data_IF_653161178070
#
_entry.id   IF_653161178070
#
_cell.length_a   1.000
_cell.length_b   1.000
_cell.length_c   1.000
_cell.angle_alpha   90.00
_cell.angle_beta   90.00
_cell.angle_gamma   90.00
#
_symmetry.space_group_name_H-M   'P 1'
#
loop_
_entity.id
_entity.type
_entity.pdbx_description
1 polymer ?
#
# COMPACT_ATOMS: atom_id res chain seq x y z
N UNK A 1 17.98 28.56 -16.67
CA UNK A 1 16.25 27.71 -16.75
C UNK A 1 16.25 26.83 -15.56
N UNK A 2 17.32 26.47 -15.51
CA UNK A 2 16.50 25.02 -13.99
C UNK A 2 16.38 26.07 -12.77
N UNK A 3 16.32 27.01 -12.24
CA UNK A 3 16.12 27.71 -11.10
C UNK A 3 14.59 27.64 -10.65
N UNK A 4 14.12 28.18 -11.66
CA UNK A 4 12.60 28.62 -11.82
C UNK A 4 11.98 27.71 -11.70
N UNK A 5 12.02 26.18 -11.93
CA UNK A 5 11.25 25.03 -12.09
C UNK A 5 11.91 24.62 -10.51
N UNK A 6 12.39 24.57 -10.09
CA UNK A 6 12.90 24.21 -8.21
C UNK A 6 11.79 25.27 -7.74
N UNK A 7 12.10 26.13 -7.59
CA UNK A 7 11.10 27.09 -6.82
C UNK A 7 9.29 27.01 -6.89
N UNK A 8 8.80 26.68 -8.17
CA UNK A 8 7.45 26.22 -8.32
C UNK A 8 7.24 25.43 -7.40
N UNK A 9 8.39 24.20 -7.65
CA UNK A 9 7.97 22.60 -7.26
C UNK A 9 8.28 22.84 -5.88
N UNK A 10 9.05 23.84 -5.34
CA UNK A 10 8.66 23.81 -3.85
C UNK A 10 7.97 24.83 -3.41
N UNK A 11 7.06 25.76 -3.96
CA UNK A 11 5.95 26.45 -3.34
C UNK A 11 4.83 25.89 -3.49
N UNK A 12 4.91 24.76 -4.91
CA UNK A 12 3.75 23.99 -4.64
C UNK A 12 3.57 22.65 -3.69
N UNK A 13 4.93 22.37 -3.29
CA UNK A 13 4.91 21.28 -2.07
C UNK A 13 4.39 21.59 -0.58
N UNK A 14 5.05 23.24 -0.65
CA UNK A 14 4.55 23.94 0.86
C UNK A 14 3.11 24.15 0.76
N UNK A 15 3.03 24.66 -0.55
CA UNK A 15 1.24 24.87 -0.55
C UNK A 15 0.62 23.52 -0.05
N UNK A 16 0.75 22.36 -0.67
CA UNK A 16 -0.08 21.53 -0.76
C UNK A 16 0.20 20.46 0.76
N UNK A 17 1.40 21.28 1.78
CA UNK A 17 1.72 20.48 2.86
C UNK A 17 0.60 22.41 4.00
N UNK A 18 0.80 23.10 3.38
CA UNK A 18 -0.33 23.59 4.90
C UNK A 18 -1.53 23.84 4.29
N UNK A 19 -2.04 23.19 3.10
CA UNK A 19 -3.54 22.67 2.67
C UNK A 19 -3.97 21.43 3.56
N UNK A 20 -2.92 20.18 3.63
CA UNK A 20 -3.12 19.55 4.72
C UNK A 20 -3.03 19.25 6.10
N UNK A 21 -2.68 20.81 6.34
CA UNK A 21 -3.39 20.91 7.94
C UNK A 21 -4.56 21.62 8.25
N UNK A 22 -5.18 22.23 6.96
CA UNK A 22 -6.51 22.88 7.39
C UNK A 22 -8.07 22.16 6.75
N UNK A 23 -7.58 20.75 6.82
CA UNK A 23 -9.07 19.56 6.73
C UNK A 23 -8.00 18.27 7.87
N UNK A 24 -9.20 18.00 8.61
CA UNK A 24 -9.45 17.10 9.57
C UNK A 24 -8.21 15.88 9.77
N UNK A 25 -7.38 15.67 8.69
CA UNK A 25 -6.60 14.78 8.24
C UNK A 25 -5.54 14.26 9.23
N UNK A 26 -5.38 15.09 10.45
CA UNK A 26 -4.62 14.98 11.51
C UNK A 26 -5.65 14.06 12.82
N UNK A 27 -6.87 14.34 12.77
CA UNK A 27 -7.90 13.38 14.34
C UNK A 27 -8.13 12.53 13.75
N UNK A 28 -7.96 12.33 11.89
CA UNK A 28 -8.60 10.33 11.26
C UNK A 28 -7.24 9.94 11.11
N UNK A 29 -6.13 9.98 11.73
CA UNK A 29 -5.02 9.58 11.49
C UNK A 29 -5.48 8.63 12.83
N UNK A 30 -5.93 9.32 14.30
CA UNK A 30 -6.02 7.64 15.42
C UNK A 30 -7.44 6.63 14.37
N UNK A 31 -7.93 6.82 13.65
CA UNK A 31 -8.76 6.00 12.98
C UNK A 31 -8.03 4.61 12.18
N UNK A 32 -6.68 4.99 11.84
CA UNK A 32 -5.90 4.55 10.72
C UNK A 32 -5.48 2.89 11.68
N UNK A 33 -5.53 1.75 10.73
CA UNK A 33 -4.69 0.49 11.22
C UNK A 33 -3.66 0.96 11.66
N UNK A 34 -3.18 0.52 13.17
CA UNK A 34 -1.20 0.66 13.54
C UNK A 34 -0.98 -0.97 13.87
N UNK A 35 -1.29 -1.59 14.31
CA UNK A 35 -1.06 -3.24 13.70
C UNK A 35 -2.05 -4.16 12.76
N UNK A 36 -1.31 -5.15 12.59
CA UNK A 36 -2.17 -6.02 11.84
C UNK A 36 -3.35 -6.36 12.14
N UNK A 37 -3.71 -6.46 13.07
CA UNK A 37 -5.03 -6.92 13.81
C UNK A 37 -6.13 -5.60 13.37
N UNK A 38 -5.55 -4.79 14.05
CA UNK A 38 -6.67 -3.45 13.43
C UNK A 38 -7.07 -3.64 12.13
N UNK A 39 -5.85 -4.11 11.06
CA UNK A 39 -5.68 -4.03 9.38
C UNK A 39 -6.51 -4.87 9.08
N UNK A 40 -6.70 -6.19 9.67
CA UNK A 40 -7.31 -7.09 9.03
C UNK A 40 -8.97 -7.01 9.31
N UNK A 41 -9.64 -6.07 9.40
CA UNK A 41 -11.09 -6.59 9.09
C UNK A 41 -10.82 -5.09 7.74
N UNK A 42 -10.15 -4.69 7.26
CA UNK A 42 -10.10 -3.81 6.15
C UNK A 42 -9.72 -4.69 5.38
N UNK A 43 -8.96 -5.67 5.32
CA UNK A 43 -8.60 -6.91 4.49
C UNK A 43 -9.34 -7.80 4.04
N UNK A 44 -10.09 -8.29 5.10
CA UNK A 44 -11.10 -9.36 4.86
C UNK A 44 -12.27 -8.20 3.95
N UNK A 45 -12.68 -6.73 4.04
CA UNK A 45 -13.23 -6.26 2.80
C UNK A 45 -12.83 -6.34 1.96
N UNK A 46 -11.47 -5.86 1.76
CA UNK A 46 -11.04 -5.93 0.23
C UNK A 46 -10.98 -7.13 -0.59
N UNK A 47 -10.57 -8.19 0.18
CA UNK A 47 -10.47 -9.63 -0.47
C UNK A 47 -12.05 -10.24 -0.77
N UNK A 48 -13.12 -9.19 -0.09
CA UNK A 48 -14.45 -10.21 -0.63
C UNK A 48 -15.15 -9.04 -2.04
N UNK A 49 -14.64 -8.03 -2.05
CA UNK A 49 -15.00 -7.24 -3.27
C UNK A 49 -15.32 -7.75 -4.12
N UNK A 50 -16.42 -7.64 -4.80
CA UNK A 50 -16.65 -7.84 -6.46
C UNK A 50 -17.27 -6.80 -7.20
N UNK A 51 -16.69 -6.54 -7.97
CA UNK A 51 -17.00 -4.96 -8.50
C UNK A 51 -18.19 -4.79 -8.79
N UNK A 52 -19.16 -5.72 -9.54
CA UNK A 52 -19.79 -6.05 -9.95
C UNK A 52 -21.55 -6.13 -8.72
N UNK A 53 -21.18 -6.15 -7.43
CA UNK A 53 -22.28 -6.18 -6.53
C UNK A 53 -22.20 -4.77 -5.94
N UNK A 54 -22.94 -4.01 -5.49
CA UNK A 54 -23.39 -3.15 -4.72
C UNK A 54 -22.66 -2.92 -3.42
N UNK A 55 -21.99 -1.93 -3.40
CA UNK A 55 -21.06 -2.15 -1.55
C UNK A 55 -22.38 -2.07 -0.52
N UNK A 56 -22.26 -2.69 0.32
CA UNK A 56 -22.90 -2.53 1.65
C UNK A 56 -22.64 -1.51 2.47
N UNK A 57 -23.95 -0.44 2.51
CA UNK A 57 -23.29 0.78 3.24
C UNK A 57 -22.21 0.31 4.45
N UNK A 58 -21.16 1.84 4.98
CA UNK A 58 -20.45 1.16 5.92
C UNK A 58 -20.24 2.43 6.58
N UNK A 59 -20.63 2.28 8.07
CA UNK A 59 -20.26 3.54 8.82
C UNK A 59 -19.71 4.37 8.27
N UNK A 60 -19.44 5.54 8.27
CA UNK A 60 -18.33 6.38 7.64
C UNK A 60 -16.75 6.01 8.13
N UNK A 61 -16.49 6.11 9.29
CA UNK A 61 -15.39 5.55 9.67
C UNK A 61 -14.70 4.40 9.18
N UNK A 62 -15.46 3.68 9.00
CA UNK A 62 -15.31 2.28 8.28
C UNK A 62 -14.85 2.03 6.67
N UNK A 63 -15.37 3.29 6.01
CA UNK A 63 -15.85 3.70 4.29
C UNK A 63 -14.17 4.34 4.57
N UNK A 64 -13.89 5.37 5.47
CA UNK A 64 -12.46 6.07 5.29
C UNK A 64 -11.44 5.03 5.47
N UNK A 65 -11.05 4.34 6.35
CA UNK A 65 -10.16 3.17 6.75
C UNK A 65 -10.24 1.85 5.84
N UNK A 66 -11.01 1.75 5.24
CA UNK A 66 -11.12 0.90 3.62
C UNK A 66 -10.67 1.54 2.93
N UNK A 67 -10.84 2.39 2.21
CA UNK A 67 -9.93 3.47 1.49
C UNK A 67 -9.11 3.62 1.52
N UNK A 68 -8.27 3.83 2.60
CA UNK A 68 -6.92 4.19 3.15
C UNK A 68 -6.18 3.06 3.21
N UNK A 69 -6.63 1.61 3.58
CA UNK A 69 -6.09 0.68 3.50
C UNK A 69 -5.87 0.06 1.92
N UNK A 70 -6.83 0.48 0.94
CA UNK A 70 -6.89 0.23 -0.42
C UNK A 70 -5.48 0.94 -1.04
N UNK A 71 -5.38 2.23 -0.90
CA UNK A 71 -4.33 3.11 -1.25
C UNK A 71 -2.82 3.21 -0.72
N UNK A 72 -3.16 2.68 0.63
CA UNK A 72 -1.89 1.80 1.54
C UNK A 72 -1.20 1.09 0.98
N UNK A 73 -1.91 -0.41 0.16
CA UNK A 73 -1.68 -1.42 -0.38
C UNK A 73 -1.08 -0.87 -1.57
N UNK A 74 -1.83 -0.21 -2.38
CA UNK A 74 -1.12 0.37 -3.65
C UNK A 74 0.59 1.38 -3.41
N UNK A 75 0.10 1.97 -2.24
CA UNK A 75 1.63 2.84 -2.15
C UNK A 75 2.34 1.99 -1.43
N UNK A 76 2.19 1.31 -0.71
CA UNK A 76 3.59 -0.16 -0.43
C UNK A 76 3.75 -0.92 -1.82
N UNK A 77 3.09 -1.04 -2.67
CA UNK A 77 3.27 -1.80 -3.46
C UNK A 77 4.21 -1.19 -4.87
N UNK A 78 3.82 0.39 -4.93
CA UNK A 78 4.68 1.59 -5.54
C UNK A 78 6.13 1.78 -5.39
N UNK A 79 6.21 1.81 -4.21
CA UNK A 79 7.09 1.77 -3.10
C UNK A 79 8.17 1.06 -3.05
N UNK A 80 7.64 -0.39 -2.77
CA UNK A 80 8.50 -1.67 -3.32
C UNK A 80 8.75 -1.93 -4.56
N UNK A 81 8.24 -1.77 -5.52
CA UNK A 81 8.64 -1.43 -7.06
C UNK A 81 9.46 -0.43 -7.60
N UNK A 82 9.40 0.68 -7.19
CA UNK A 82 10.58 1.92 -7.12
C UNK A 82 11.90 0.99 -6.75
N UNK A 83 11.96 0.36 -5.32
CA UNK A 83 13.02 -0.02 -4.83
C UNK A 83 13.60 -0.71 -5.81
N UNK A 84 13.04 -2.00 -5.96
CA UNK A 84 13.44 -3.14 -6.94
C UNK A 84 14.14 -2.07 -8.58
N UNK A 85 13.43 -1.20 -8.50
CA UNK A 85 14.10 -0.34 -9.86
C UNK A 85 15.56 0.04 -9.56
N UNK A 86 15.77 0.66 -8.53
CA UNK A 86 17.10 1.61 -7.95
C UNK A 86 18.08 0.04 -7.75
N UNK A 87 17.27 -1.05 -7.15
CA UNK A 87 18.66 -1.70 -7.44
C UNK A 87 19.02 -2.85 -8.45
N UNK A 88 18.44 -2.02 -9.74
CA UNK A 88 18.68 -3.07 -10.61
C UNK A 88 18.46 -4.41 -11.02
N UNK A 89 17.17 -5.14 -9.83
CA UNK A 89 16.77 -6.33 -10.53
C UNK A 89 15.89 -6.02 -11.57
N UNK A 90 16.17 -7.02 -12.11
CA UNK A 90 15.38 -7.20 -13.13
C UNK A 90 13.62 -6.80 -13.03
N UNK A 91 12.93 -6.03 -13.07
CA UNK A 91 11.47 -5.41 -13.28
C UNK A 91 10.57 -6.96 -13.55
N UNK A 92 10.87 -7.81 -14.24
CA UNK A 92 10.37 -8.68 -14.48
C UNK A 92 9.97 -9.98 -13.21
N UNK A 93 9.88 -9.48 -12.00
CA UNK A 93 9.51 -9.97 -11.07
C UNK A 93 7.89 -9.44 -10.22
N UNK A 94 8.00 -8.52 -10.77
CA UNK A 94 6.39 -7.25 -10.57
C UNK A 94 5.32 -7.15 -11.91
N UNK A 95 4.54 -8.59 -11.79
CA UNK A 95 3.77 -7.93 -13.14
C UNK A 95 2.91 -7.27 -12.93
N UNK A 96 2.38 -5.77 -13.04
CA UNK A 96 1.79 -5.26 -12.81
C UNK A 96 0.93 -5.59 -13.33
N UNK A 97 0.64 -6.23 -14.22
CA UNK A 97 -1.01 -6.59 -14.74
C UNK A 97 -1.75 -7.47 -13.97
N UNK A 98 -1.04 -8.06 -13.22
CA UNK A 98 -1.18 -9.70 -12.30
C UNK A 98 -1.04 -8.77 -10.72
N UNK A 99 -1.21 -7.86 -10.44
CA UNK A 99 -1.55 -7.32 -8.95
C UNK A 99 -2.53 -6.52 -8.64
N UNK A 100 -3.43 -7.28 -7.69
CA UNK A 100 -4.40 -6.96 -7.49
C UNK A 100 -4.30 -6.51 -6.34
N UNK A 101 -5.44 -5.22 -5.47
CA UNK A 101 -5.33 -5.17 -4.06
C UNK A 101 -5.93 -6.64 -3.53
N UNK A 102 -7.04 -7.04 -3.90
CA UNK A 102 -7.50 -7.89 -3.66
C UNK A 102 -6.62 -9.46 -3.22
N UNK A 103 -5.37 -9.43 -4.39
CA UNK A 103 -4.56 -10.48 -4.41
C UNK A 103 -3.58 -10.36 -2.73
N UNK A 104 -3.37 -9.18 -2.96
CA UNK A 104 -2.39 -8.52 -1.95
C UNK A 104 -3.23 -9.03 -0.34
N UNK A 105 -4.62 -8.45 -0.39
CA UNK A 105 -5.18 -8.36 0.83
C UNK A 105 -5.04 -10.20 1.41
N UNK A 106 -5.67 -10.94 0.45
CA UNK A 106 -5.39 -12.74 0.58
C UNK A 106 -4.46 -12.97 1.14
N UNK A 107 -3.17 -12.39 0.17
CA UNK A 107 -2.21 -12.81 0.96
C UNK A 107 -1.58 -12.64 2.23
N UNK A 108 -2.17 -11.36 2.77
CA UNK A 108 -1.84 -10.59 3.88
C UNK A 108 -2.20 -11.21 5.18
N UNK A 109 -3.84 -11.91 5.28
CA UNK A 109 -4.61 -12.40 5.52
C UNK A 109 -4.06 -13.74 5.84
N UNK A 110 -3.73 -14.45 5.13
CA UNK A 110 -3.06 -15.71 4.86
C UNK A 110 -1.88 -15.69 5.51
N UNK A 111 -0.84 -15.05 5.34
CA UNK A 111 0.64 -14.40 6.30
C UNK A 111 -0.08 -14.26 7.58
N UNK A 112 -0.50 -13.68 7.92
CA UNK A 112 -0.70 -12.96 9.65
C UNK A 112 -1.73 -14.55 9.93
N UNK A 113 -2.24 -15.32 9.71
CA UNK A 113 -3.14 -16.75 9.96
C UNK A 113 -1.71 -17.41 10.32
N UNK A 114 -0.53 -17.61 9.01
CA UNK A 114 0.40 -18.40 9.41
C UNK A 114 1.13 -18.25 10.51
N UNK A 115 1.05 -16.53 10.77
CA UNK A 115 2.67 -15.76 11.19
C UNK A 115 1.77 -15.04 12.12
N UNK A 116 1.05 -15.33 13.67
CA UNK A 116 0.08 -14.64 14.63
C UNK A 116 0.76 -13.51 15.30
N UNK A 117 2.51 -13.91 15.29
CA UNK A 117 3.01 -12.79 15.46
C UNK A 117 2.73 -11.82 15.32
N UNK A 118 2.88 -11.40 13.65
CA UNK A 118 2.52 -10.47 12.75
C UNK A 118 1.47 -9.91 12.96
N UNK A 119 0.39 -9.91 13.60
CA UNK A 119 -0.52 -9.07 14.21
C UNK A 119 -0.35 -8.02 15.00
N UNK A 120 0.54 -8.22 15.38
CA UNK A 120 0.85 -6.91 16.44
C UNK A 120 2.31 -6.06 15.80
N UNK A 121 2.63 -6.36 14.67
CA UNK A 121 3.52 -5.55 14.19
C UNK A 121 2.31 -4.65 13.09
N UNK A 122 3.74 -3.50 13.06
CA UNK A 122 3.05 -1.90 12.09
C UNK A 122 2.32 -2.56 10.24
N UNK A 123 0.85 -2.33 9.95
CA UNK A 123 0.65 -2.80 8.78
C UNK A 123 1.40 -2.95 7.85
N UNK A 124 2.66 -1.76 7.39
CA UNK A 124 3.60 -1.11 6.19
C UNK A 124 4.30 -2.93 6.29
N UNK A 125 4.87 -3.47 7.46
CA UNK A 125 5.82 -4.21 7.35
C UNK A 125 5.10 -5.57 6.90
N UNK A 126 3.73 -5.91 7.09
CA UNK A 126 2.71 -7.16 6.66
C UNK A 126 2.84 -7.23 5.07
N UNK A 127 2.33 -5.62 4.73
CA UNK A 127 2.16 -5.56 3.14
C UNK A 127 3.15 -5.84 2.23
N UNK A 128 4.31 -5.23 3.03
CA UNK A 128 5.79 -5.19 2.29
C UNK A 128 6.03 -6.98 2.03
N UNK A 129 6.37 -7.50 3.49
CA UNK A 129 6.31 -9.10 3.62
C UNK A 129 5.45 -9.54 2.20
N UNK A 130 4.38 -9.45 2.83
CA UNK A 130 3.24 -10.34 1.70
C UNK A 130 3.28 -9.82 0.15
N UNK A 131 3.95 -8.70 0.01
CA UNK A 131 4.26 -8.37 -1.79
C UNK A 131 5.41 -9.15 -1.90
N UNK A 132 6.63 -9.06 -0.75
CA UNK A 132 7.60 -10.32 -1.49
C UNK A 132 7.73 -11.01 -1.47
N UNK A 133 6.57 -11.91 -0.49
CA UNK A 133 6.81 -13.12 -0.52
C UNK A 133 5.74 -13.40 -2.23
N UNK A 134 4.59 -12.92 -2.11
CA UNK A 134 3.63 -12.99 -3.41
C UNK A 134 4.08 -12.70 -5.00
N UNK A 135 5.54 -12.08 -5.30
CA UNK A 135 6.34 -11.32 -6.12
C UNK A 135 7.62 -11.45 -5.91
N UNK A 136 8.23 -12.84 -5.60
CA UNK A 136 9.59 -12.70 -5.20
C UNK A 136 10.16 -12.20 -6.85
N UNK A 137 11.33 -11.59 -6.46
CA UNK A 137 12.13 -11.36 -7.50
C UNK A 137 13.41 -11.95 -7.89
N UNK A 138 13.30 -13.10 -8.38
CA UNK A 138 14.09 -13.90 -8.72
C UNK A 138 15.17 -13.51 -9.47
N UNK A 139 16.38 -13.35 -9.12
CA UNK A 139 17.09 -12.75 -10.05
C UNK A 139 16.85 -13.69 -11.55
N UNK A 140 16.87 -12.68 -12.46
CA UNK A 140 17.29 -12.96 -13.83
C UNK A 140 18.48 -13.56 -14.18
N UNK A 141 19.04 -14.73 -14.24
CA UNK A 141 19.96 -15.41 -14.25
C UNK A 141 20.94 -14.24 -15.10
N UNK A 142 22.14 -13.68 -14.66
CA UNK A 142 23.26 -12.85 -15.24
C UNK A 142 23.35 -13.30 -16.86
N UNK A 143 22.63 -12.08 -17.52
CA UNK A 143 22.75 -12.23 -18.90
C UNK A 143 24.68 -12.27 -19.26
N UNK A 144 25.40 -13.23 -19.40
CA UNK A 144 26.50 -13.30 -19.40
C UNK A 144 26.84 -12.25 -21.09
N UNK A 145 27.23 -11.40 -20.96
CA UNK A 145 27.43 -10.46 -22.28
C UNK A 145 28.88 -11.07 -22.74
#
# INVERSE_FOLDING_TARGET
MHTRFAKQLLSAILGCLISASSFGAVQDADHLPRTGEELLPYLERIAIYEPTKPFSPLPQGKFIGLLWTNSFITGVFQAVRAQAYEDKKDISCIDLNNASNQRIANGAILYMQKRPEMKTQPPIAIIYMTIAALYPCIQSPAKTS
#
